data_IF_614454588161
#
_entry.id   IF_614454588161
#
_cell.length_a   1.000
_cell.length_b   1.000
_cell.length_c   1.000
_cell.angle_alpha   90.00
_cell.angle_beta   90.00
_cell.angle_gamma   90.00
#
_symmetry.space_group_name_H-M   'P 1'
#
loop_
_entity.id
_entity.type
_entity.pdbx_description
1 polymer ?
#
# COMPACT_ATOMS: atom_id res chain seq x y z
N UNK A 1 -27.54 13.03 -14.02
CA UNK A 1 -27.29 12.20 -12.87
C UNK A 1 -28.28 12.44 -12.13
N UNK A 2 -28.80 10.91 -11.69
CA UNK A 2 -29.66 10.82 -10.90
C UNK A 2 -29.03 11.42 -9.45
N UNK A 3 -30.38 11.40 -9.04
CA UNK A 3 -29.89 11.54 -7.35
C UNK A 3 -29.01 10.14 -6.73
N UNK A 4 -29.45 9.55 -7.21
CA UNK A 4 -29.01 8.03 -6.27
C UNK A 4 -27.13 7.76 -6.88
N UNK A 5 -26.90 8.09 -8.11
CA UNK A 5 -25.98 8.07 -8.33
C UNK A 5 -24.64 8.94 -7.52
N UNK A 6 -24.96 10.25 -7.20
CA UNK A 6 -24.58 11.08 -6.14
C UNK A 6 -24.45 10.71 -4.74
N UNK A 7 -25.68 9.94 -4.25
CA UNK A 7 -25.66 9.78 -2.95
C UNK A 7 -24.59 8.10 -3.20
N UNK A 8 -24.53 7.52 -3.57
CA UNK A 8 -23.59 6.38 -3.79
C UNK A 8 -22.11 7.16 -3.83
N UNK A 9 -21.81 7.67 -4.26
CA UNK A 9 -20.41 8.74 -4.73
C UNK A 9 -20.27 9.12 -3.40
N UNK A 10 -20.89 9.80 -2.78
CA UNK A 10 -20.80 10.66 -1.45
C UNK A 10 -20.49 9.30 -0.35
N UNK A 11 -21.29 8.29 -0.43
CA UNK A 11 -20.54 6.80 -0.02
C UNK A 11 -19.45 6.46 0.20
N UNK A 12 -19.22 6.29 -0.73
CA UNK A 12 -17.57 5.56 -1.57
C UNK A 12 -16.69 7.19 -1.15
N UNK A 13 -16.64 8.45 -1.19
CA UNK A 13 -16.22 8.85 -0.38
C UNK A 13 -16.22 8.88 0.64
N UNK A 14 -16.86 8.74 1.84
CA UNK A 14 -16.98 8.95 3.28
C UNK A 14 -15.84 7.47 3.61
N UNK A 15 -15.93 6.01 3.29
CA UNK A 15 -14.90 4.89 3.49
C UNK A 15 -13.97 4.31 2.59
N UNK A 16 -14.21 4.65 1.50
CA UNK A 16 -13.22 4.32 0.39
C UNK A 16 -13.96 3.05 -0.19
N UNK A 17 -14.72 2.26 0.31
CA UNK A 17 -15.40 1.21 -0.26
C UNK A 17 -17.34 1.26 0.33
N UNK A 18 -18.13 0.14 -0.29
CA UNK A 18 -19.51 -0.23 0.52
C UNK A 18 -19.41 -1.63 0.24
N UNK A 19 -19.97 -2.51 1.18
CA UNK A 19 -20.08 -3.46 0.90
C UNK A 19 -21.84 -3.80 0.56
N UNK A 20 -22.31 -5.05 -0.02
CA UNK A 20 -23.41 -5.67 0.01
C UNK A 20 -24.08 -6.12 0.84
N UNK A 21 -23.51 -6.47 2.66
CA UNK A 21 -23.94 -6.65 3.69
C UNK A 21 -24.35 -5.46 4.82
N UNK A 22 -23.38 -4.15 4.65
CA UNK A 22 -23.65 -2.99 5.39
C UNK A 22 -24.38 -2.11 4.21
N UNK A 23 -24.46 -2.28 3.03
CA UNK A 23 -24.78 -0.81 2.50
C UNK A 23 -25.35 -1.50 1.26
N UNK A 24 -26.27 -2.50 1.54
CA UNK A 24 -27.49 -3.06 0.32
C UNK A 24 -27.67 -2.21 -0.85
N UNK A 25 -28.41 -0.87 -0.13
CA UNK A 25 -29.26 -0.35 -1.40
C UNK A 25 -28.11 -0.02 -2.27
N UNK A 26 -26.90 0.77 -1.64
CA UNK A 26 -26.11 1.45 -2.35
C UNK A 26 -25.07 0.41 -3.58
N UNK A 27 -25.17 -1.04 -2.95
CA UNK A 27 -24.40 -2.05 -4.13
C UNK A 27 -25.50 -1.93 -4.66
N UNK A 28 -27.13 -2.06 -4.13
CA UNK A 28 -27.54 -2.29 -5.29
C UNK A 28 -28.10 -1.12 -6.43
N UNK A 29 -28.18 -0.23 -6.10
CA UNK A 29 -27.77 1.48 -7.09
C UNK A 29 -26.59 0.96 -7.98
N UNK A 30 -25.26 0.91 -7.54
CA UNK A 30 -24.54 0.64 -8.89
C UNK A 30 -24.73 -0.68 -9.41
N UNK A 31 -25.43 -1.38 -9.10
CA UNK A 31 -25.91 -2.59 -10.26
C UNK A 31 -27.12 -1.98 -11.61
N UNK A 32 -27.78 -1.08 -10.95
CA UNK A 32 -28.15 -0.65 -12.14
C UNK A 32 -27.18 0.09 -13.41
N UNK A 33 -27.38 -0.10 -14.30
CA UNK A 33 -26.96 0.38 -15.42
C UNK A 33 -26.45 1.89 -15.61
N UNK A 34 -27.69 2.09 -15.75
CA UNK A 34 -27.95 3.78 -16.21
C UNK A 34 -26.97 4.53 -14.94
N UNK A 35 -26.83 3.93 -13.53
CA UNK A 35 -26.24 4.91 -12.20
C UNK A 35 -24.55 4.50 -12.12
N UNK A 36 -24.18 3.30 -12.83
CA UNK A 36 -23.30 2.46 -13.46
C UNK A 36 -22.26 3.36 -14.41
N UNK A 37 -23.21 4.07 -15.77
CA UNK A 37 -22.67 4.66 -16.70
C UNK A 37 -22.65 6.20 -16.05
N UNK A 38 -23.08 6.70 -15.05
CA UNK A 38 -22.87 8.03 -14.31
C UNK A 38 -21.87 7.84 -13.67
N UNK A 39 -21.63 6.76 -12.91
CA UNK A 39 -20.43 6.58 -11.85
C UNK A 39 -18.78 6.57 -12.92
N UNK A 40 -19.56 6.01 -14.61
CA UNK A 40 -17.78 6.00 -15.50
C UNK A 40 -17.22 7.19 -15.69
N UNK A 41 -18.70 8.32 -15.62
CA UNK A 41 -17.90 9.46 -16.08
C UNK A 41 -17.56 10.27 -14.94
N UNK A 42 -17.68 9.80 -14.12
CA UNK A 42 -17.11 10.17 -12.70
C UNK A 42 -15.40 9.54 -12.50
N UNK A 43 -15.35 8.24 -12.47
CA UNK A 43 -14.21 7.56 -12.67
C UNK A 43 -13.41 8.42 -13.48
N UNK A 44 -13.67 8.77 -14.73
CA UNK A 44 -12.82 9.66 -15.89
C UNK A 44 -12.68 11.36 -15.65
N UNK A 45 -13.78 11.81 -14.79
CA UNK A 45 -13.54 13.32 -14.57
C UNK A 45 -12.97 13.71 -13.51
N UNK A 46 -12.62 12.50 -12.16
CA UNK A 46 -12.37 12.80 -11.17
C UNK A 46 -11.39 11.76 -11.08
N UNK A 47 -10.61 11.16 -11.84
CA UNK A 47 -9.33 10.27 -12.02
C UNK A 47 -9.03 9.23 -10.76
N UNK A 48 -10.18 8.46 -10.97
CA UNK A 48 -10.51 6.99 -10.17
C UNK A 48 -10.54 6.25 -10.57
N UNK A 49 -10.50 4.99 -10.32
CA UNK A 49 -11.28 3.54 -10.65
C UNK A 49 -12.43 3.13 -9.50
N UNK A 50 -13.51 2.55 -9.88
CA UNK A 50 -14.42 1.91 -9.18
C UNK A 50 -13.90 0.07 -9.19
N UNK A 51 -13.09 -0.59 -8.48
CA UNK A 51 -13.11 -1.73 -8.28
C UNK A 51 -14.12 -3.09 -7.52
N UNK A 52 -14.77 -3.43 -8.35
CA UNK A 52 -15.56 -4.54 -7.61
C UNK A 52 -15.04 -5.99 -7.42
N UNK A 53 -15.64 -6.52 -6.28
CA UNK A 53 -15.21 -7.57 -5.89
C UNK A 53 -15.94 -8.44 -5.63
N UNK A 54 -16.53 -10.07 -4.98
CA UNK A 54 -17.05 -10.45 -4.47
C UNK A 54 -18.33 -9.81 -3.57
N UNK A 55 -19.27 -8.70 -3.19
CA UNK A 55 -19.72 -8.40 -1.98
C UNK A 55 -19.59 -6.84 -1.70
N UNK A 56 -18.46 -6.34 -2.27
CA UNK A 56 -17.36 -4.96 -2.30
C UNK A 56 -17.45 -4.17 -3.82
N UNK A 57 -17.48 -2.99 -3.51
CA UNK A 57 -16.92 -2.13 -4.21
C UNK A 57 -16.18 -0.66 -3.64
N UNK A 58 -15.03 -0.59 -4.46
CA UNK A 58 -14.04 -0.18 -4.03
C UNK A 58 -14.08 1.44 -4.90
N UNK A 59 -13.63 2.53 -4.29
CA UNK A 59 -12.92 3.93 -4.78
C UNK A 59 -11.76 4.09 -4.57
N UNK A 60 -10.69 3.63 -5.84
CA UNK A 60 -9.23 3.56 -5.91
C UNK A 60 -8.93 5.00 -6.37
N UNK A 61 -8.14 6.16 -6.06
CA UNK A 61 -7.67 7.22 -6.51
C UNK A 61 -6.47 6.80 -7.70
N UNK A 62 -6.67 6.96 -9.04
CA UNK A 62 -5.67 7.08 -9.49
C UNK A 62 -4.04 7.41 -9.11
N UNK A 63 -2.57 7.38 -9.69
CA UNK A 63 -1.86 7.98 -9.15
C UNK A 63 -1.85 9.26 -9.25
N UNK A 64 -2.38 9.81 -10.48
CA UNK A 64 -2.48 11.21 -10.95
C UNK A 64 -3.24 11.96 -10.04
N UNK A 65 -4.11 11.28 -9.59
CA UNK A 65 -5.63 12.35 -8.83
C UNK A 65 -4.94 13.01 -7.30
N UNK A 66 -5.04 14.17 -7.83
CA UNK A 66 -4.47 15.18 -6.49
C UNK A 66 -5.20 15.22 -5.52
N UNK A 67 -6.84 15.20 -5.74
CA UNK A 67 -7.67 15.06 -4.88
C UNK A 67 -8.03 14.03 -3.90
N UNK A 68 -7.67 13.05 -4.30
CA UNK A 68 -7.64 11.55 -3.34
C UNK A 68 -6.35 11.16 -3.20
N UNK A 69 -4.91 12.04 -3.34
CA UNK A 69 -3.91 10.91 -2.79
C UNK A 69 -3.78 11.48 -1.53
N UNK A 70 -2.76 10.49 -1.23
CA UNK A 70 -2.22 11.37 0.10
C UNK A 70 -0.35 11.36 0.09
N UNK A 71 -0.75 12.87 -0.10
CA UNK A 71 0.82 13.34 -0.08
C UNK A 71 1.64 12.69 1.07
N UNK A 72 3.31 12.85 0.91
CA UNK A 72 4.11 12.56 1.59
C UNK A 72 4.04 12.71 2.73
N UNK A 73 3.04 13.86 2.93
CA UNK A 73 2.87 14.76 4.67
C UNK A 73 2.00 13.98 5.03
N UNK A 74 0.74 13.69 4.13
CA UNK A 74 0.16 12.65 4.97
C UNK A 74 0.49 11.32 5.68
N UNK A 75 1.40 10.93 4.64
CA UNK A 75 1.77 9.46 4.96
C UNK A 75 2.77 9.81 5.96
N UNK A 76 3.41 10.87 6.11
CA UNK A 76 4.36 11.16 7.07
C UNK A 76 3.55 11.47 8.33
N UNK A 77 2.28 12.13 8.98
CA UNK A 77 1.23 12.28 9.84
C UNK A 77 0.50 10.99 10.15
N UNK A 78 0.42 9.92 9.56
CA UNK A 78 0.37 8.99 9.36
C UNK A 78 1.24 7.63 10.61
N UNK A 79 2.20 8.03 10.24
CA UNK A 79 3.15 7.15 10.55
C UNK A 79 4.16 7.78 11.85
N UNK A 80 3.51 8.81 12.32
CA UNK A 80 4.22 9.90 13.43
C UNK A 80 5.33 10.77 13.26
N UNK A 81 5.21 11.43 12.20
CA UNK A 81 6.19 12.67 11.80
C UNK A 81 7.72 12.26 11.49
N UNK A 82 8.38 11.18 11.62
CA UNK A 82 9.60 10.72 11.05
C UNK A 82 10.84 11.52 10.21
N UNK A 83 11.77 11.22 10.38
CA UNK A 83 12.53 12.26 9.33
C UNK A 83 12.53 11.41 8.20
N UNK A 84 12.52 12.22 6.84
CA UNK A 84 12.83 11.66 5.62
C UNK A 84 13.52 10.00 5.57
N UNK A 85 14.44 9.79 5.96
CA UNK A 85 15.02 8.23 5.71
C UNK A 85 14.42 7.44 6.94
N UNK A 86 13.59 8.05 8.28
CA UNK A 86 12.95 6.79 8.45
C UNK A 86 11.64 6.52 8.18
N UNK A 87 11.24 7.74 7.28
CA UNK A 87 10.09 7.35 6.46
C UNK A 87 10.32 6.11 4.91
N UNK A 88 11.56 6.25 4.83
CA UNK A 88 11.66 5.27 3.35
C UNK A 88 11.83 4.15 4.17
N UNK A 89 12.71 3.60 5.32
CA UNK A 89 12.42 2.72 6.00
C UNK A 89 11.39 2.05 6.35
N UNK A 90 10.75 2.48 7.10
CA UNK A 90 9.26 2.29 7.08
C UNK A 90 8.41 1.68 5.66
N UNK A 91 8.15 2.50 4.76
CA UNK A 91 8.03 2.36 3.34
C UNK A 91 8.90 0.81 3.22
N UNK A 92 10.10 1.00 3.16
CA UNK A 92 10.74 -0.32 2.33
C UNK A 92 10.37 -1.96 3.40
N UNK A 93 10.09 -1.42 4.41
CA UNK A 93 9.33 -2.57 5.79
C UNK A 93 7.91 -3.01 5.04
N UNK A 94 7.35 -1.90 4.86
CA UNK A 94 5.70 -2.33 4.38
C UNK A 94 5.66 -2.80 3.17
N UNK A 95 6.24 -2.48 2.22
CA UNK A 95 6.63 -3.46 0.66
C UNK A 95 6.68 -4.32 1.60
N UNK A 96 7.98 -5.05 2.15
CA UNK A 96 8.48 -6.13 2.62
C UNK A 96 7.36 -6.69 2.87
N UNK A 97 6.82 -6.14 3.78
CA UNK A 97 5.30 -7.02 4.70
C UNK A 97 4.39 -7.41 4.10
N UNK A 98 4.07 -6.41 2.54
CA UNK A 98 3.18 -7.23 1.32
C UNK A 98 3.85 -8.19 0.86
N UNK A 99 5.06 -8.08 0.37
CA UNK A 99 5.55 -9.41 0.10
C UNK A 99 5.67 -10.24 0.55
N UNK A 100 5.61 -10.53 1.78
CA UNK A 100 6.00 -11.85 2.77
C UNK A 100 4.54 -12.41 2.74
N UNK A 101 3.15 -11.27 2.52
CA UNK A 101 1.67 -11.89 2.70
C UNK A 101 1.32 -12.57 1.26
N UNK A 102 2.16 -11.50 0.01
CA UNK A 102 1.50 -11.99 -1.44
C UNK A 102 2.45 -11.79 -2.37
N UNK A 103 3.74 -12.28 -2.28
CA UNK A 103 4.93 -12.41 -3.22
C UNK A 103 4.87 -13.90 -3.99
N UNK A 104 3.58 -14.60 -4.10
CA UNK A 104 3.52 -15.31 -4.52
C UNK A 104 3.09 -15.23 -6.31
N UNK A 105 3.53 -16.69 -6.82
CA UNK A 105 3.52 -16.27 -7.97
C UNK A 105 1.78 -16.77 -8.70
N UNK A 106 1.85 -16.36 -10.22
CA UNK A 106 0.74 -17.06 -11.25
C UNK A 106 -0.80 -16.90 -9.90
N UNK A 107 -1.20 -17.98 -10.24
CA UNK A 107 -3.16 -18.21 -9.67
C UNK A 107 -2.64 -17.95 -7.89
N UNK A 108 -1.57 -17.92 -7.30
CA UNK A 108 -1.95 -17.79 -6.17
C UNK A 108 -0.99 -16.70 -5.27
N UNK A 109 -1.56 -15.78 -5.43
CA UNK A 109 -0.93 -14.31 -4.72
C UNK A 109 -0.38 -14.68 -3.17
N UNK A 110 -1.56 -15.36 -2.80
CA UNK A 110 -0.84 -15.01 -0.70
C UNK A 110 -0.31 -16.33 -0.59
N UNK A 111 1.16 -15.85 -0.17
CA UNK A 111 1.78 -16.61 0.43
C UNK A 111 1.72 -16.88 1.61
N UNK A 112 1.56 -16.52 2.75
CA UNK A 112 1.05 -16.64 4.01
C UNK A 112 0.16 -16.05 4.43
N UNK A 113 -0.90 -16.57 5.16
CA UNK A 113 -2.16 -16.22 5.96
C UNK A 113 -1.73 -15.32 7.53
N UNK A 114 -0.53 -15.06 8.23
CA UNK A 114 -0.81 -13.92 9.40
C UNK A 114 0.88 -13.80 9.18
N UNK A 115 1.25 -12.35 10.00
CA UNK A 115 2.40 -12.11 10.35
C UNK A 115 2.85 -12.42 11.91
N UNK A 116 3.67 -12.95 12.03
CA UNK A 116 3.90 -12.77 14.07
C UNK A 116 5.44 -12.17 13.28
N UNK A 117 5.31 -10.76 14.95
CA UNK A 117 6.39 -10.11 14.72
C UNK A 117 7.87 -10.53 14.67
N UNK A 118 7.95 -11.44 16.00
CA UNK A 118 9.66 -12.08 16.08
C UNK A 118 9.59 -12.90 14.91
N UNK A 119 8.75 -13.28 13.76
CA UNK A 119 9.41 -14.01 12.78
C UNK A 119 9.49 -12.86 11.81
N UNK A 120 8.79 -11.77 11.90
CA UNK A 120 8.83 -10.60 10.71
C UNK A 120 10.21 -10.11 11.16
N UNK A 121 10.39 -9.55 12.34
CA UNK A 121 11.54 -8.89 12.73
C UNK A 121 13.12 -9.67 12.21
N UNK A 122 13.25 -11.06 12.63
CA UNK A 122 14.04 -12.00 12.28
C UNK A 122 14.22 -11.60 10.65
N UNK A 123 13.22 -12.39 9.87
CA UNK A 123 13.36 -11.98 8.27
C UNK A 123 13.49 -10.85 7.70
N UNK A 124 13.02 -9.63 7.83
CA UNK A 124 13.56 -8.92 7.18
C UNK A 124 15.19 -7.82 8.35
N UNK A 125 15.53 -8.65 9.57
CA UNK A 125 16.61 -8.80 9.76
C UNK A 125 17.68 -9.39 8.64
N UNK A 126 17.51 -11.02 7.91
CA UNK A 126 18.29 -11.47 7.17
C UNK A 126 18.50 -10.84 6.30
N UNK A 127 17.23 -10.34 5.43
CA UNK A 127 16.82 -9.36 3.96
C UNK A 127 17.92 -8.67 4.25
N UNK A 128 17.88 -7.19 5.37
CA UNK A 128 19.03 -6.54 5.40
C UNK A 128 20.66 -6.48 5.31
N UNK A 129 21.20 -8.25 6.06
CA UNK A 129 22.21 -8.59 5.76
C UNK A 129 22.48 -9.16 4.70
N UNK A 130 22.08 -9.80 3.75
CA UNK A 130 21.80 -10.19 2.32
C UNK A 130 21.95 -8.81 1.30
N UNK A 131 21.11 -7.84 1.79
CA UNK A 131 20.94 -6.81 0.71
C UNK A 131 22.38 -6.25 1.38
N UNK A 132 23.09 -6.32 2.48
CA UNK A 132 24.22 -5.25 2.92
C UNK A 132 25.41 -6.25 2.18
N UNK A 133 25.32 -7.39 2.52
CA UNK A 133 26.27 -8.11 1.32
C UNK A 133 26.97 -8.51 0.09
N UNK A 134 25.49 -8.38 -1.15
CA UNK A 134 25.20 -8.33 -2.23
C UNK A 134 25.45 -6.70 -2.79
N UNK A 135 24.89 -6.14 -1.67
CA UNK A 135 25.56 -4.52 -2.08
C UNK A 135 26.83 -3.85 -2.00
N UNK A 136 27.40 -4.81 -1.29
CA UNK A 136 28.90 -4.56 -0.75
C UNK A 136 29.86 -5.11 -2.38
N UNK A 137 29.21 -6.17 -2.76
CA UNK A 137 30.29 -6.94 -3.79
C UNK A 137 29.98 -6.23 -5.14
N UNK A 138 28.76 -5.51 -5.15
CA UNK A 138 27.95 -4.70 -6.70
C UNK A 138 28.50 -3.34 -6.36
N UNK A 139 28.81 -2.58 -5.00
CA UNK A 139 29.27 -1.37 -5.02
C UNK A 139 31.12 -1.82 -5.91
N UNK A 140 31.17 -2.60 -6.59
CA UNK A 140 32.49 -2.42 -7.69
C UNK A 140 31.89 -2.45 -8.77
N UNK A 141 30.43 -2.61 -9.29
CA UNK A 141 29.81 -2.92 -10.54
C UNK A 141 29.10 -1.67 -11.20
N UNK A 142 28.38 -0.98 -9.75
CA UNK A 142 27.67 0.35 -10.00
C UNK A 142 26.10 0.12 -9.79
N UNK A 143 25.37 1.10 -9.73
CA UNK A 143 24.21 1.72 -9.88
C UNK A 143 24.03 2.63 -8.57
N UNK A 144 23.14 4.09 -8.61
CA UNK A 144 22.70 5.02 -7.40
C UNK A 144 21.48 3.99 -6.74
N UNK A 145 20.52 3.28 -7.10
CA UNK A 145 19.51 2.80 -6.77
C UNK A 145 20.21 1.78 -5.49
N UNK A 146 21.24 0.79 -5.78
CA UNK A 146 22.10 -0.31 -4.82
C UNK A 146 22.62 0.81 -3.75
N UNK A 147 22.87 1.66 -3.84
CA UNK A 147 23.51 3.08 -2.47
C UNK A 147 22.14 3.24 -1.74
N UNK A 148 20.80 3.01 -1.93
CA UNK A 148 19.45 3.75 -1.38
C UNK A 148 19.09 2.52 -0.67
N UNK A 149 19.22 1.40 -0.88
CA UNK A 149 19.18 0.52 -0.43
C UNK A 149 19.64 -0.01 0.55
N UNK A 150 21.25 -0.04 0.44
CA UNK A 150 22.10 -0.06 1.42
C UNK A 150 22.04 0.52 2.29
N UNK A 151 21.65 1.66 2.46
CA UNK A 151 21.47 2.94 3.45
C UNK A 151 20.61 2.28 4.54
N UNK A 152 19.60 2.35 3.76
CA UNK A 152 18.07 1.53 4.47
C UNK A 152 18.63 0.63 5.43
N UNK A 153 19.24 -0.62 4.69
CA UNK A 153 19.60 -1.89 5.24
C UNK A 153 20.76 -1.44 6.60
N UNK A 154 21.48 -0.62 6.31
CA UNK A 154 22.14 -0.08 7.58
C UNK A 154 21.74 0.28 8.13
N UNK A 155 20.88 1.22 8.08
CA UNK A 155 19.70 1.86 8.96
C UNK A 155 19.30 0.61 9.96
N UNK A 156 18.68 -0.09 9.23
CA UNK A 156 17.84 -0.84 10.02
C UNK A 156 18.52 -1.87 10.71
N UNK A 157 19.73 -2.25 10.42
CA UNK A 157 20.88 -2.96 11.41
C UNK A 157 21.29 -2.15 12.24
N UNK A 158 21.56 -1.01 12.19
CA UNK A 158 21.86 0.30 13.30
C UNK A 158 20.63 0.35 14.64
N UNK A 159 19.41 -0.34 14.60
CA UNK A 159 18.34 0.06 15.26
C UNK A 159 18.27 -1.26 16.51
N UNK A 160 18.03 -0.85 17.62
CA UNK A 160 18.24 -1.39 19.37
C UNK A 160 17.34 -3.08 18.89
N UNK A 161 17.46 -3.43 19.59
CA UNK A 161 16.94 -4.73 19.97
C UNK A 161 15.74 -4.88 21.15
N UNK A 162 15.30 -3.62 21.90
CA UNK A 162 14.40 -3.45 23.07
C UNK A 162 13.04 -3.15 22.56
N UNK A 163 12.41 -3.20 23.42
CA UNK A 163 10.61 -3.42 23.24
C UNK A 163 10.52 -2.07 23.18
N UNK A 164 11.23 -1.14 23.44
CA UNK A 164 10.52 0.56 23.43
C UNK A 164 9.48 0.63 22.05
N UNK A 165 8.65 1.39 22.20
CA UNK A 165 7.73 2.15 20.71
C UNK A 165 8.44 3.11 20.43
N UNK A 166 9.89 3.39 20.31
CA UNK A 166 10.24 4.32 19.55
C UNK A 166 10.75 4.20 18.17
N UNK A 167 10.92 4.84 16.93
CA UNK A 167 11.17 4.38 15.76
C UNK A 167 13.23 3.69 15.95
N UNK A 168 13.53 4.08 16.96
CA UNK A 168 15.42 3.74 16.73
C UNK A 168 15.40 2.12 17.35
N UNK A 169 14.28 1.62 17.65
CA UNK A 169 14.13 0.07 17.86
C UNK A 169 13.58 -0.81 16.87
N UNK A 170 13.68 -1.89 16.24
CA UNK A 170 13.04 -2.59 15.74
C UNK A 170 11.63 -3.46 16.14
N UNK A 171 11.28 -3.37 17.07
CA UNK A 171 9.81 -3.29 17.69
C UNK A 171 9.12 -1.65 17.03
N UNK A 172 9.61 -0.89 17.47
CA UNK A 172 8.89 0.17 17.26
C UNK A 172 8.89 0.65 16.30
N UNK A 173 9.32 0.66 14.38
CA UNK A 173 9.33 0.67 13.85
C UNK A 173 8.04 -0.36 13.09
N UNK A 174 8.53 -2.03 13.42
CA UNK A 174 6.94 -2.98 13.09
C UNK A 174 5.74 -2.19 13.37
N UNK A 175 6.14 -1.58 15.01
CA UNK A 175 4.42 -1.52 15.48
C UNK A 175 3.73 -0.33 14.54
N UNK A 176 4.60 0.72 14.42
CA UNK A 176 4.53 2.41 12.95
C UNK A 176 3.58 1.63 12.12
N UNK A 177 4.36 0.66 11.51
CA UNK A 177 3.42 0.20 10.08
C UNK A 177 2.62 -0.37 10.63
N UNK A 178 2.71 -1.86 11.39
CA UNK A 178 1.47 -1.87 12.04
C UNK A 178 0.04 -1.89 12.38
N UNK A 179 0.16 -0.04 12.63
CA UNK A 179 -0.69 0.72 13.34
C UNK A 179 -0.80 1.35 11.89
N UNK A 180 -0.61 2.00 10.71
CA UNK A 180 -0.85 2.10 9.86
C UNK A 180 -1.48 1.25 9.25
N UNK A 181 -1.30 -0.03 9.09
CA UNK A 181 -1.98 -1.17 8.37
C UNK A 181 -3.25 -1.33 9.13
N UNK A 182 -3.51 -1.43 10.21
CA UNK A 182 -4.59 -1.70 10.53
C UNK A 182 -5.49 -0.59 10.70
N UNK A 183 -4.85 0.63 11.11
CA UNK A 183 -5.71 1.81 11.01
C UNK A 183 -6.62 2.32 9.50
N UNK A 184 -5.44 1.76 8.56
CA UNK A 184 -6.48 1.20 7.21
C UNK A 184 -7.47 -0.02 7.13
N UNK A 185 -7.55 -0.59 7.68
CA UNK A 185 -8.03 -1.85 7.77
C UNK A 185 -7.72 -2.68 6.57
N UNK A 186 -6.54 -2.97 6.80
CA UNK A 186 -5.68 -3.87 5.66
C UNK A 186 -5.29 -5.39 7.02
N UNK A 187 -4.75 -5.05 8.07
CA UNK A 187 -4.42 -5.77 8.80
C UNK A 187 -5.66 -5.66 10.63
N UNK A 188 -5.50 -6.79 11.29
CA UNK A 188 -6.29 -6.86 12.37
C UNK A 188 -4.98 -8.03 13.10
N UNK A 189 -5.26 -7.89 14.23
CA UNK A 189 -4.64 -8.75 15.54
C UNK A 189 -5.70 -9.86 15.50
N UNK A 190 -5.48 -10.72 15.33
CA UNK A 190 -5.58 -12.02 15.79
C UNK A 190 -4.93 -13.34 16.81
N UNK A 191 -5.25 -12.68 18.32
CA UNK A 191 -4.41 -13.16 19.27
C UNK A 191 -3.00 -13.32 18.96
N UNK A 192 -2.22 -12.04 19.03
CA UNK A 192 -0.78 -11.76 19.24
C UNK A 192 0.21 -12.08 17.58
N UNK A 193 -1.00 -12.67 16.70
CA UNK A 193 -0.56 -12.60 15.00
C UNK A 193 -1.54 -11.43 14.44
N UNK A 194 -0.56 -11.02 13.67
CA UNK A 194 -1.34 -9.90 12.29
C UNK A 194 -1.89 -10.84 11.37
N UNK A 195 -3.21 -10.82 10.87
CA UNK A 195 -4.00 -11.17 9.58
C UNK A 195 -4.71 -10.13 8.46
N UNK A 196 -4.27 -10.45 7.44
CA UNK A 196 -4.65 -9.86 6.23
C UNK A 196 -6.52 -9.47 5.95
N UNK A 197 -6.77 -8.21 6.32
CA UNK A 197 -8.52 -8.36 5.76
C UNK A 197 -8.87 -8.82 4.77
N UNK A 198 -10.21 -8.89 4.97
CA UNK A 198 -10.83 -8.82 3.24
C UNK A 198 -10.70 -8.25 2.38
N UNK A 199 -10.87 -6.69 3.20
CA UNK A 199 -9.83 -5.91 2.00
C UNK A 199 -8.46 -6.26 1.48
N UNK A 200 -7.27 -5.68 2.20
CA UNK A 200 -6.42 -6.37 1.92
C UNK A 200 -6.33 -7.48 0.55
N UNK A 201 -7.02 -8.46 1.22
CA UNK A 201 -7.10 -9.66 0.28
C UNK A 201 -8.07 -9.33 -1.25
N UNK A 202 -8.92 -8.16 -1.20
CA UNK A 202 -9.50 -7.90 -2.47
C UNK A 202 -8.59 -6.69 -2.99
N UNK A 203 -7.65 -6.26 -2.62
CA UNK A 203 -7.09 -4.76 -3.58
C UNK A 203 -5.75 -5.35 -3.78
N UNK A 204 -5.03 -6.43 -3.07
CA UNK A 204 -3.71 -7.20 -3.38
C UNK A 204 -4.41 -7.64 -5.45
N UNK A 205 -4.62 -7.84 -5.39
CA UNK A 205 -4.68 -8.91 -6.96
C UNK A 205 -5.03 -7.57 -7.87
N UNK A 206 -5.45 -6.24 -7.89
CA UNK A 206 -5.48 -5.28 -8.31
C UNK A 206 -4.26 -4.72 -8.69
N UNK A 207 -3.77 -4.45 -7.44
CA UNK A 207 -2.01 -3.84 -7.16
C UNK A 207 -0.85 -4.57 -7.62
N UNK A 208 -0.95 -5.96 -8.22
CA UNK A 208 -0.21 -7.16 -8.34
C UNK A 208 -0.59 -7.35 -10.02
N UNK A 209 -1.60 -6.96 -10.66
CA UNK A 209 -1.59 -7.29 -11.58
C UNK A 209 -0.93 -6.75 -12.77
N UNK A 210 -0.39 -7.15 -13.57
CA UNK A 210 0.53 -6.89 -14.84
C UNK A 210 0.51 -5.46 -14.97
N UNK A 211 -0.87 -5.48 -15.33
CA UNK A 211 -1.38 -3.75 -15.98
C UNK A 211 -0.88 -3.09 -14.73
N UNK A 212 -1.24 -2.83 -13.79
CA UNK A 212 -1.01 -2.05 -12.74
C UNK A 212 1.12 -1.98 -12.36
N UNK A 213 1.32 -3.40 -12.61
CA UNK A 213 2.46 -3.16 -12.19
C UNK A 213 3.41 -2.31 -13.22
N UNK A 214 3.22 -2.37 -14.93
CA UNK A 214 3.49 -1.84 -15.84
C UNK A 214 3.29 -0.06 -15.39
N UNK A 215 1.68 -0.51 -14.92
CA UNK A 215 1.72 1.48 -15.02
C UNK A 215 2.66 1.93 -13.84
N UNK A 216 2.80 1.44 -12.63
CA UNK A 216 3.72 1.86 -11.62
C UNK A 216 4.68 1.52 -11.81
N UNK A 217 5.85 0.59 -12.92
CA UNK A 217 6.80 1.38 -13.72
C UNK A 217 7.10 2.61 -14.48
N UNK A 218 5.73 2.58 -14.98
CA UNK A 218 6.22 3.78 -16.20
C UNK A 218 5.89 4.77 -15.47
N UNK A 219 5.46 4.78 -14.27
CA UNK A 219 5.32 6.15 -13.27
C UNK A 219 6.77 6.75 -12.93
N UNK A 220 7.31 4.99 -12.29
CA UNK A 220 8.57 5.43 -11.30
C UNK A 220 9.66 5.27 -12.20
N UNK A 221 9.77 4.93 -13.70
CA UNK A 221 11.27 5.43 -14.55
C UNK A 221 10.82 7.00 -14.80
N UNK A 222 9.96 7.80 -14.68
CA UNK A 222 9.67 8.60 -14.81
C UNK A 222 8.73 9.75 -15.36
N UNK A 223 7.72 9.78 -15.38
CA UNK A 223 7.00 10.48 -16.29
C UNK A 223 7.41 11.85 -16.50
N UNK A 224 7.82 11.88 -18.22
CA UNK A 224 8.39 12.50 -18.83
C UNK A 224 8.03 13.89 -18.59
N UNK A 225 8.97 14.80 -18.40
CA UNK A 225 8.89 16.22 -18.15
C UNK A 225 8.25 17.06 -19.41
N UNK A 226 7.31 17.27 -19.19
CA UNK A 226 6.53 18.10 -20.15
C UNK A 226 6.84 19.24 -19.51
N UNK A 227 8.03 19.46 -19.70
CA UNK A 227 8.86 21.00 -19.50
C UNK A 227 8.94 21.89 -20.63
N UNK A 228 8.01 22.47 -21.19
CA UNK A 228 8.54 23.77 -22.45
C UNK A 228 8.79 22.91 -23.29
N UNK A 229 8.28 23.08 -24.73
CA UNK A 229 7.56 24.94 -25.20
C UNK A 229 6.72 25.24 -26.25
N UNK A 230 6.22 26.49 -26.26
CA UNK A 230 5.53 26.41 -27.14
C UNK A 230 5.11 26.12 -28.54
#
# INVERSE_FOLDING_TARGET
MRPESLRLFAKLMEKGYITREQDSSYYEDYCDAEIAAELAVMEQELDFTLYRTNGRLYLLPNPSNELFSQDNSDFRRSVGNEKLEELYLLNYMAIFLLHELYGGEDNTLQTRSYIKESDFLDEFTQHCEQVRSEGEALKNAAAQYSMDFLRLADNWLAKRGDESNSVDTKHGCFMKIIRKFRDEELLYDADGVWKPTVKLNDLMPYYLSKNRIAEIHTILEGGESDAGDP
#
